data_IF_558011113494
#
_entry.id   IF_558011113494
#
_cell.length_a   1.000
_cell.length_b   1.000
_cell.length_c   1.000
_cell.angle_alpha   90.00
_cell.angle_beta   90.00
_cell.angle_gamma   90.00
#
_symmetry.space_group_name_H-M   'P 1'
#
loop_
_entity.id
_entity.type
_entity.pdbx_description
1 polymer ?
#
# COMPACT_ATOMS: atom_id res chain seq x y z
N UNK A 1 -11.64 -23.11 -10.30
CA UNK A 1 -11.25 -22.51 -11.60
C UNK A 1 -11.94 -21.41 -12.22
N UNK A 2 -11.93 -19.93 -12.07
CA UNK A 2 -12.66 -19.13 -12.45
C UNK A 2 -12.46 -19.37 -14.40
N UNK A 3 -13.63 -19.44 -14.75
CA UNK A 3 -13.06 -19.39 -16.31
C UNK A 3 -12.80 -18.20 -17.22
N UNK A 4 -11.52 -18.45 -18.18
CA UNK A 4 -11.69 -17.31 -19.12
C UNK A 4 -12.51 -15.79 -19.09
N UNK A 5 -13.92 -15.94 -18.76
CA UNK A 5 -14.94 -14.95 -19.61
C UNK A 5 -14.79 -14.37 -18.21
N UNK A 6 -14.51 -14.69 -16.78
CA UNK A 6 -14.30 -13.62 -15.52
C UNK A 6 -13.09 -13.01 -15.62
N UNK A 7 -12.33 -13.84 -15.82
CA UNK A 7 -11.16 -12.90 -15.94
C UNK A 7 -11.04 -12.09 -17.22
N UNK A 8 -11.81 -11.80 -18.63
CA UNK A 8 -12.01 -10.67 -19.07
C UNK A 8 -12.64 -9.92 -18.34
N UNK A 9 -13.94 -10.58 -18.17
CA UNK A 9 -15.10 -9.36 -17.04
C UNK A 9 -14.33 -8.62 -16.28
N UNK A 10 -13.74 -8.43 -15.27
CA UNK A 10 -12.77 -8.03 -14.53
C UNK A 10 -11.43 -7.47 -14.79
N UNK A 11 -10.91 -7.85 -16.23
CA UNK A 11 -10.18 -6.90 -16.51
C UNK A 11 -10.99 -5.43 -17.38
N UNK A 12 -11.80 -5.85 -18.26
CA UNK A 12 -12.71 -5.25 -18.66
C UNK A 12 -13.68 -4.07 -17.93
N UNK A 13 -14.52 -4.67 -16.37
CA UNK A 13 -14.41 -3.68 -15.33
C UNK A 13 -13.65 -2.37 -15.34
N UNK A 14 -12.09 -3.65 -14.84
CA UNK A 14 -11.03 -2.45 -13.91
C UNK A 14 -10.78 -1.38 -15.72
N UNK A 15 -10.98 -1.72 -16.45
CA UNK A 15 -10.18 -0.98 -17.45
C UNK A 15 -11.44 0.40 -17.54
N UNK A 16 -12.51 0.03 -16.94
CA UNK A 16 -14.00 1.40 -17.12
C UNK A 16 -14.13 1.91 -15.96
N UNK A 17 -13.44 1.34 -14.74
CA UNK A 17 -13.17 1.95 -13.30
C UNK A 17 -12.24 2.79 -13.14
N UNK A 18 -11.34 3.34 -14.85
CA UNK A 18 -9.98 4.09 -14.22
C UNK A 18 -10.81 5.98 -14.85
N UNK A 19 -10.04 6.68 -13.91
CA UNK A 19 -10.47 8.16 -14.64
C UNK A 19 -9.67 7.92 -16.02
N UNK A 20 -10.22 9.23 -16.54
CA UNK A 20 -9.71 9.01 -18.27
C UNK A 20 -7.99 9.30 -18.06
N UNK A 21 -7.99 10.17 -17.23
CA UNK A 21 -6.38 10.67 -16.54
C UNK A 21 -5.70 9.53 -16.85
N UNK A 22 -5.65 8.08 -15.95
CA UNK A 22 -5.15 7.33 -16.00
C UNK A 22 -5.05 6.77 -14.44
N UNK A 23 -5.67 7.35 -13.49
CA UNK A 23 -5.56 6.80 -11.93
C UNK A 23 -6.59 6.24 -11.93
N UNK A 24 -6.44 5.78 -10.57
CA UNK A 24 -7.57 4.66 -9.97
C UNK A 24 -8.48 5.68 -9.28
N UNK A 25 -9.94 4.94 -8.98
CA UNK A 25 -11.26 5.61 -8.91
C UNK A 25 -11.13 4.90 -7.16
N UNK A 26 -10.87 5.77 -5.86
CA UNK A 26 -11.44 5.06 -4.47
C UNK A 26 -12.37 4.39 -4.73
N UNK A 27 -11.83 3.39 -3.96
CA UNK A 27 -13.28 2.08 -3.57
C UNK A 27 -14.30 2.66 -2.54
N UNK A 28 -15.57 2.58 -2.62
CA UNK A 28 -16.77 2.92 -2.04
C UNK A 28 -16.34 2.14 -0.81
N UNK A 29 -16.32 2.60 0.60
CA UNK A 29 -15.85 1.97 1.77
C UNK A 29 -16.86 1.05 1.92
N UNK A 30 -17.99 1.21 1.92
CA UNK A 30 -18.88 -0.16 1.47
C UNK A 30 -18.81 -1.33 0.76
N UNK A 31 -18.48 -1.13 -0.34
CA UNK A 31 -18.02 -2.14 -1.55
C UNK A 31 -16.63 -2.90 -0.47
N UNK A 32 -15.80 -1.93 -0.64
CA UNK A 32 -14.68 -2.67 0.51
C UNK A 32 -14.91 -3.60 1.51
N UNK A 33 -15.78 -3.00 2.62
CA UNK A 33 -16.36 -3.88 4.17
C UNK A 33 -16.74 -5.39 3.27
N UNK A 34 -17.69 -5.24 1.55
CA UNK A 34 -18.24 -6.06 1.14
C UNK A 34 -17.27 -7.02 0.54
N UNK A 35 -16.05 -7.02 0.11
CA UNK A 35 -14.98 -7.73 -0.16
C UNK A 35 -14.21 -8.10 0.73
N UNK A 36 -13.58 -7.63 1.94
CA UNK A 36 -13.77 -8.42 3.15
C UNK A 36 -14.04 -9.41 3.70
N UNK A 37 -15.64 -9.00 3.78
CA UNK A 37 -16.64 -10.00 4.45
C UNK A 37 -17.05 -11.03 3.59
N UNK A 38 -16.26 -11.40 2.03
CA UNK A 38 -16.95 -11.93 1.14
C UNK A 38 -15.34 -13.13 0.96
N UNK A 39 -14.37 -12.64 1.49
CA UNK A 39 -12.64 -12.75 1.39
C UNK A 39 -12.36 -12.88 0.46
N UNK A 40 -12.32 -11.77 -0.59
CA UNK A 40 -11.68 -11.51 -1.98
C UNK A 40 -10.40 -10.70 -1.26
N UNK A 41 -10.69 -10.50 -0.29
CA UNK A 41 -8.91 -10.30 -0.16
C UNK A 41 -8.27 -11.12 0.72
N UNK A 42 -8.24 -12.40 1.43
CA UNK A 42 -7.55 -13.16 1.99
C UNK A 42 -6.97 -13.82 1.36
N UNK A 43 -6.47 -13.48 -0.69
CA UNK A 43 -5.31 -13.92 -0.41
C UNK A 43 -3.88 -13.18 -0.58
N UNK A 44 -4.34 -12.31 0.02
CA UNK A 44 -2.84 -11.59 0.55
C UNK A 44 -2.54 -11.99 1.19
N UNK A 45 -2.71 -13.52 2.12
CA UNK A 45 -1.98 -14.14 3.19
C UNK A 45 -1.49 -15.10 2.52
N UNK A 46 -1.67 -15.38 1.40
CA UNK A 46 -0.91 -16.76 0.14
C UNK A 46 0.40 -16.31 0.22
N UNK A 47 1.17 -17.79 0.22
CA UNK A 47 2.95 -17.35 0.23
C UNK A 47 3.01 -16.57 -1.19
N UNK A 48 2.17 -16.52 -2.35
CA UNK A 48 2.82 -15.62 -3.67
C UNK A 48 3.11 -14.20 -2.70
N UNK A 49 2.02 -13.66 -1.94
CA UNK A 49 2.06 -12.29 -1.45
C UNK A 49 3.37 -12.26 -0.52
N UNK A 50 3.61 -13.05 0.39
CA UNK A 50 4.94 -12.96 0.96
C UNK A 50 5.56 -12.20 0.38
N UNK A 51 6.88 -12.57 -0.67
CA UNK A 51 7.76 -12.44 -1.12
C UNK A 51 7.87 -10.18 -1.41
N UNK A 52 6.79 -9.79 -1.67
CA UNK A 52 6.95 -8.43 -1.86
C UNK A 52 6.89 -7.89 -0.18
N UNK A 53 5.91 -8.04 0.69
CA UNK A 53 6.19 -7.74 1.57
C UNK A 53 7.29 -8.13 2.56
N UNK A 54 8.05 -9.23 2.51
CA UNK A 54 9.60 -8.86 3.01
C UNK A 54 10.60 -8.12 2.25
N UNK A 55 10.74 -7.66 1.14
CA UNK A 55 10.58 -6.89 0.03
C UNK A 55 10.85 -5.60 0.76
N UNK A 56 9.61 -5.21 1.33
CA UNK A 56 9.22 -3.92 1.46
C UNK A 56 9.97 -3.93 3.18
N UNK A 57 9.46 -4.59 4.10
CA UNK A 57 10.23 -4.81 5.37
C UNK A 57 11.41 -5.07 5.57
N UNK A 58 12.38 -5.59 4.68
CA UNK A 58 13.83 -5.33 4.63
C UNK A 58 13.86 -4.11 4.09
N UNK A 59 13.65 -3.74 2.95
CA UNK A 59 13.83 -2.19 2.56
C UNK A 59 13.89 -1.27 3.50
N UNK A 60 12.97 -1.32 4.33
CA UNK A 60 12.76 -0.36 5.56
C UNK A 60 13.87 -0.42 7.24
N UNK A 61 13.66 -1.59 6.89
CA UNK A 61 15.08 -2.14 8.16
C UNK A 61 16.24 -2.28 7.39
N UNK A 62 16.61 -1.69 6.18
CA UNK A 62 17.84 -1.50 6.02
C UNK A 62 18.36 0.03 5.55
N UNK A 63 17.20 0.90 5.59
CA UNK A 63 17.37 2.01 6.25
C UNK A 63 17.60 2.65 7.44
N UNK A 64 16.36 1.86 8.26
CA UNK A 64 16.21 2.53 9.33
C UNK A 64 16.02 1.45 10.39
N UNK A 65 16.91 1.32 11.40
CA UNK A 65 17.01 0.40 12.43
C UNK A 65 15.97 -0.27 13.43
N UNK A 66 15.48 0.70 13.30
CA UNK A 66 13.98 0.90 14.50
C UNK A 66 13.00 1.82 14.52
N UNK A 67 12.47 1.97 12.85
CA UNK A 67 11.35 2.94 11.97
C UNK A 67 10.25 3.19 13.41
N UNK A 68 9.83 4.37 13.71
CA UNK A 68 8.42 4.41 13.49
C UNK A 68 8.01 4.20 11.79
N UNK A 69 6.83 3.12 11.71
CA UNK A 69 6.05 2.83 10.49
C UNK A 69 4.89 3.42 10.49
N UNK A 70 4.31 3.91 9.55
CA UNK A 70 2.99 4.34 9.13
C UNK A 70 2.69 3.61 7.86
N UNK A 71 1.89 2.22 7.57
CA UNK A 71 1.28 1.86 6.55
C UNK A 71 -0.04 2.11 6.68
N UNK A 72 -0.11 2.49 4.76
CA UNK A 72 -1.57 3.57 4.30
C UNK A 72 -1.99 1.96 3.39
N UNK A 73 -3.36 1.95 4.04
CA UNK A 73 -3.81 0.90 3.76
C UNK A 73 -3.50 -0.56 3.93
N UNK A 74 -3.51 -0.74 5.23
CA UNK A 74 -2.81 -2.09 5.82
C UNK A 74 -3.57 -2.94 5.90
N UNK A 75 -5.11 -2.69 5.04
CA UNK A 75 -5.66 -3.77 4.98
C UNK A 75 -6.20 -4.72 6.29
N UNK A 76 -5.78 -6.23 6.35
CA UNK A 76 -6.42 -7.08 7.26
C UNK A 76 -4.77 -7.15 8.04
N UNK A 77 -3.84 -6.35 7.95
CA UNK A 77 -2.78 -6.69 8.60
C UNK A 77 -1.80 -7.49 8.27
N UNK A 78 -1.60 -7.84 7.05
CA UNK A 78 -0.41 -8.64 6.59
C UNK A 78 0.87 -8.37 6.50
N UNK A 79 1.11 -6.90 6.01
CA UNK A 79 2.79 -6.32 6.39
C UNK A 79 2.90 -6.62 7.87
N UNK A 80 2.19 -5.97 8.96
CA UNK A 80 2.38 -5.95 9.74
C UNK A 80 2.90 -7.38 10.51
N UNK A 81 2.42 -8.33 9.71
CA UNK A 81 2.79 -10.00 10.42
C UNK A 81 4.07 -10.29 10.32
N UNK A 82 4.69 -9.46 8.42
CA UNK A 82 6.10 -9.30 8.25
C UNK A 82 7.42 -8.84 9.39
N UNK A 83 6.25 -7.24 9.81
CA UNK A 83 7.37 -6.52 10.64
C UNK A 83 7.39 -7.19 12.41
N UNK A 84 6.49 -8.06 12.78
CA UNK A 84 6.82 -8.62 13.46
C UNK A 84 8.24 -9.55 14.27
N UNK A 85 9.30 -9.83 12.48
CA UNK A 85 10.74 -10.10 12.72
C UNK A 85 11.63 -9.14 12.27
N UNK A 86 10.93 -7.68 12.55
CA UNK A 86 11.72 -6.65 12.77
C UNK A 86 11.41 -5.34 13.13
N UNK A 87 13.04 -5.15 14.11
CA UNK A 87 12.49 -3.87 15.43
C UNK A 87 11.58 -2.94 14.36
N UNK A 88 10.72 -2.56 15.06
CA UNK A 88 10.22 -0.79 14.66
C UNK A 88 10.04 0.43 16.24
N UNK A 89 10.03 0.97 16.17
CA UNK A 89 9.26 2.28 17.26
C UNK A 89 8.59 2.53 17.68
N UNK A 90 7.68 2.21 16.58
CA UNK A 90 6.04 2.03 16.11
C UNK A 90 5.59 1.81 15.47
N UNK A 91 4.20 1.44 15.37
CA UNK A 91 3.78 0.31 13.97
C UNK A 91 2.18 0.69 13.88
N UNK A 92 1.68 1.65 13.19
CA UNK A 92 0.58 2.76 12.62
C UNK A 92 0.35 1.95 11.45
N UNK A 93 -1.21 1.21 11.40
CA UNK A 93 -1.63 0.76 10.42
C UNK A 93 -3.12 1.63 10.11
N UNK A 94 -3.62 2.49 8.90
CA UNK A 94 -4.47 2.85 8.50
C UNK A 94 -5.45 1.87 7.57
N UNK A 95 -6.58 1.91 7.23
CA UNK A 95 -7.55 1.28 5.85
C UNK A 95 -8.59 2.07 6.55
N UNK A 96 -9.45 1.86 5.05
CA UNK A 96 -10.75 2.69 5.15
C UNK A 96 -11.76 1.97 5.80
N UNK A 97 -11.65 0.37 5.41
CA UNK A 97 -12.52 -0.17 5.74
C UNK A 97 -12.31 -0.97 6.80
N UNK A 98 -13.97 -1.13 7.87
CA UNK A 98 -14.13 -1.15 8.93
C UNK A 98 -13.42 -2.52 9.24
N UNK A 99 -13.86 -3.56 8.36
CA UNK A 99 -13.94 -5.01 8.29
C UNK A 99 -12.08 -5.48 8.39
N UNK A 100 -11.71 -4.63 7.52
CA UNK A 100 -10.62 -5.01 7.22
C UNK A 100 -9.46 -4.74 8.34
N UNK A 101 -9.84 -3.17 9.26
CA UNK A 101 -9.52 -2.96 10.32
C UNK A 101 -9.57 -3.95 11.74
N UNK A 102 -10.90 -4.57 11.78
CA UNK A 102 -11.00 -5.41 12.83
C UNK A 102 -10.42 -6.53 12.37
N UNK A 103 -9.97 -7.07 11.30
CA UNK A 103 -9.59 -8.03 11.10
C UNK A 103 -8.00 -8.07 11.91
N UNK A 104 -7.32 -6.94 11.07
CA UNK A 104 -5.56 -6.67 11.75
C UNK A 104 -5.87 -6.74 13.26
N UNK A 105 -6.75 -6.41 13.68
CA UNK A 105 -6.95 -5.74 15.09
C UNK A 105 -6.70 -7.44 16.10
N UNK A 106 -7.69 -8.45 15.43
CA UNK A 106 -7.83 -9.42 15.64
C UNK A 106 -6.50 -10.17 15.34
N UNK A 107 -5.63 -10.11 15.03
CA UNK A 107 -4.27 -10.46 14.86
C UNK A 107 -3.34 -10.64 15.95
N UNK A 108 -4.05 -9.34 16.83
CA UNK A 108 -2.89 -8.83 18.05
C UNK A 108 -2.09 -8.85 18.23
N UNK A 109 -1.26 -8.64 17.28
CA UNK A 109 0.42 -7.96 17.06
C UNK A 109 0.85 -7.37 18.19
N UNK A 110 1.86 -7.60 18.77
CA UNK A 110 2.76 -6.77 20.07
C UNK A 110 3.07 -5.38 19.16
N UNK A 111 3.00 -4.28 19.86
CA UNK A 111 3.48 -3.12 19.47
C UNK A 111 2.68 -2.38 18.06
N UNK A 112 1.33 -3.06 17.55
CA UNK A 112 0.65 -2.87 16.31
C UNK A 112 0.02 -2.17 17.14
N UNK A 113 -0.70 -0.70 16.53
CA UNK A 113 -1.91 0.20 16.51
C UNK A 113 -2.57 -0.23 14.95
N UNK A 114 -4.04 -0.24 15.13
CA UNK A 114 -4.71 0.05 13.34
C UNK A 114 -6.02 0.60 13.75
N UNK A 115 -6.20 1.84 13.05
CA UNK A 115 -7.18 2.37 13.05
C UNK A 115 -7.48 2.88 11.49
N UNK A 116 -9.54 3.14 11.47
CA UNK A 116 -10.38 3.15 10.40
C UNK A 116 -9.93 4.61 10.32
N UNK A 117 -9.37 4.64 8.87
CA UNK A 117 -9.37 6.33 8.27
C UNK A 117 -9.08 6.47 6.71
N UNK A 118 -9.51 7.27 6.05
CA UNK A 118 -9.71 7.39 4.77
C UNK A 118 -8.44 8.09 4.16
N UNK A 119 -7.13 7.70 3.93
CA UNK A 119 -5.82 8.58 3.28
C UNK A 119 -6.62 9.68 2.78
N UNK A 120 -7.08 9.79 2.00
CA UNK A 120 -7.56 10.93 0.90
C UNK A 120 -7.97 12.07 1.75
N UNK A 121 -8.33 11.68 2.86
CA UNK A 121 -9.00 13.07 4.19
C UNK A 121 -8.28 13.15 5.47
N UNK A 122 -8.51 11.71 6.02
CA UNK A 122 -7.23 11.48 7.43
C UNK A 122 -5.69 12.33 7.25
N UNK A 123 -4.98 12.31 8.39
CA UNK A 123 -3.64 12.42 8.30
C UNK A 123 -3.39 12.32 9.99
N UNK A 124 -2.42 11.13 9.94
CA UNK A 124 -1.37 10.88 10.73
C UNK A 124 -1.00 12.26 12.10
N UNK A 125 -1.17 11.89 13.10
CA UNK A 125 -0.18 12.99 14.22
C UNK A 125 1.25 12.24 14.40
N UNK A 126 2.32 13.32 14.31
CA UNK A 126 3.65 13.01 14.28
C UNK A 126 4.07 12.85 12.95
N UNK A 127 5.49 11.82 13.15
CA UNK A 127 6.60 12.00 12.02
C UNK A 127 6.40 10.23 12.35
N UNK A 128 7.27 9.87 10.56
CA UNK A 128 7.57 8.53 10.58
C UNK A 128 8.73 8.58 9.89
N UNK A 129 9.33 7.47 9.98
CA UNK A 129 10.58 7.42 8.81
C UNK A 129 10.00 6.61 7.47
N UNK A 130 9.34 5.80 7.57
CA UNK A 130 8.97 4.75 6.65
C UNK A 130 7.08 5.50 7.04
N UNK A 131 7.16 5.63 5.81
CA UNK A 131 5.16 5.95 5.15
C UNK A 131 5.61 4.49 3.97
N UNK A 132 4.73 3.46 4.06
CA UNK A 132 4.08 2.27 3.31
C UNK A 132 2.93 2.87 2.64
N UNK A 133 3.15 2.67 1.31
CA UNK A 133 1.55 2.59 0.78
C UNK A 133 2.49 0.98 -0.11
N UNK A 134 1.34 0.08 0.15
CA UNK A 134 1.43 -1.31 -0.21
C UNK A 134 0.31 -1.33 -0.78
N UNK A 135 0.20 -1.68 -2.01
CA UNK A 135 -0.66 -2.14 -3.17
C UNK A 135 -1.91 -0.81 -2.92
N UNK A 136 -2.24 -0.22 -2.23
CA UNK A 136 -2.86 1.15 -2.03
C UNK A 136 -3.08 2.06 -3.20
N UNK A 137 -1.82 2.82 -3.47
CA UNK A 137 -1.76 4.20 -3.52
C UNK A 137 -2.29 4.22 -5.14
N UNK A 138 -2.40 3.51 -6.09
CA UNK A 138 -3.52 2.95 -7.06
C UNK A 138 -5.00 2.94 -7.10
N UNK A 139 -5.25 3.50 -6.16
CA UNK A 139 -7.28 3.99 -5.78
C UNK A 139 -7.17 5.10 -5.26
N UNK A 140 -5.67 6.03 -5.09
CA UNK A 140 -6.07 7.27 -5.33
C UNK A 140 -6.52 8.37 -6.12
N UNK A 141 -6.80 9.47 -5.87
CA UNK A 141 -7.46 9.97 -7.11
C UNK A 141 -6.30 11.01 -7.81
N UNK A 142 -6.05 11.54 -6.97
CA UNK A 142 -4.00 11.84 -7.70
C UNK A 142 -3.27 11.43 -6.88
N UNK A 143 -2.27 10.28 -7.15
CA UNK A 143 -1.12 9.72 -6.14
C UNK A 143 -0.29 10.71 -5.93
N UNK A 144 0.23 11.44 -6.82
CA UNK A 144 0.91 12.47 -6.67
C UNK A 144 0.84 13.78 -5.21
N UNK A 145 -0.80 14.30 -5.38
CA UNK A 145 -1.37 14.95 -4.62
C UNK A 145 -1.04 14.41 -3.12
N UNK A 146 -1.62 12.80 -3.16
CA UNK A 146 -1.90 12.03 -1.97
C UNK A 146 -0.42 12.10 -1.23
N UNK A 147 0.79 11.32 -2.28
CA UNK A 147 2.39 11.69 -1.50
C UNK A 147 2.18 12.80 -0.65
N UNK A 148 2.47 14.14 -1.76
CA UNK A 148 2.65 15.85 -1.35
C UNK A 148 1.90 15.64 -0.05
N UNK A 149 0.70 15.04 0.27
CA UNK A 149 -0.18 15.86 1.07
C UNK A 149 0.53 14.69 2.72
N UNK A 150 1.23 13.66 2.59
CA UNK A 150 1.94 12.80 3.11
C UNK A 150 3.20 13.36 3.61
N UNK A 151 4.19 13.81 2.87
CA UNK A 151 5.33 14.16 2.75
C UNK A 151 5.57 15.16 4.13
N UNK A 152 4.76 15.87 4.74
CA UNK A 152 4.86 17.01 5.94
C UNK A 152 5.07 15.79 7.62
N UNK A 153 4.34 14.47 7.15
CA UNK A 153 4.13 13.81 8.41
C UNK A 153 5.93 12.64 8.06
N UNK A 154 6.58 12.77 7.13
CA UNK A 154 7.65 11.99 7.33
C UNK A 154 8.53 13.12 8.39
N UNK A 155 9.11 11.37 8.88
CA UNK A 155 10.91 12.38 9.58
C UNK A 155 11.72 13.22 8.52
N UNK A 156 12.42 13.94 9.21
CA UNK A 156 13.45 14.17 8.26
C UNK A 156 14.59 12.97 7.24
N UNK A 157 14.92 12.74 7.68
CA UNK A 157 15.38 11.16 6.75
C UNK A 157 14.50 10.55 6.42
N UNK A 158 13.42 10.42 6.45
CA UNK A 158 12.04 9.66 6.40
C UNK A 158 12.02 9.46 4.87
N UNK A 159 11.41 8.07 4.28
CA UNK A 159 11.09 7.81 2.92
C UNK A 159 9.87 7.26 2.86
N UNK A 160 9.08 7.08 1.38
CA UNK A 160 8.20 6.68 0.69
C UNK A 160 8.37 5.40 0.48
N UNK A 161 7.90 3.58 1.08
CA UNK A 161 8.22 3.13 0.41
C UNK A 161 6.54 2.27 -0.40
N UNK A 162 6.58 2.27 -1.22
CA UNK A 162 5.48 1.96 -2.60
C UNK A 162 5.67 0.60 -2.93
N UNK A 163 4.73 -0.28 -3.21
CA UNK A 163 4.48 -1.22 -4.26
C UNK A 163 3.17 -0.79 -5.13
N UNK A 164 3.65 -1.41 -6.47
CA UNK A 164 2.35 -1.09 -7.45
C UNK A 164 2.56 -2.42 -8.79
N UNK A 165 0.86 -2.89 -8.37
CA UNK A 165 1.15 -3.95 -9.51
C UNK A 165 1.42 -3.39 -10.89
N UNK A 166 2.25 -4.23 -11.78
CA UNK A 166 2.33 -3.89 -13.24
C UNK A 166 0.73 -4.22 -13.84
N UNK A 167 0.15 -3.54 -13.51
CA UNK A 167 -1.12 -3.96 -14.40
C UNK A 167 -2.01 -2.66 -14.53
N UNK A 168 -2.60 -2.32 -15.94
CA UNK A 168 -2.92 -1.35 -16.39
C UNK A 168 -2.41 0.28 -16.65
N UNK A 169 -2.93 1.29 -15.75
CA UNK A 169 -1.79 2.47 -16.40
C UNK A 169 -0.84 2.60 -14.74
N UNK A 170 -0.40 1.68 -14.57
CA UNK A 170 1.14 1.86 -13.76
C UNK A 170 1.87 2.40 -13.82
N UNK A 171 2.47 2.63 -14.83
CA UNK A 171 3.70 3.50 -15.57
C UNK A 171 3.46 5.21 -15.60
N UNK A 172 1.96 4.94 -15.75
CA UNK A 172 1.54 6.22 -16.09
C UNK A 172 1.01 7.12 -14.29
N UNK A 173 0.63 6.01 -13.41
CA UNK A 173 1.05 6.79 -12.10
C UNK A 173 2.14 6.58 -11.96
N UNK A 174 3.34 5.82 -11.95
CA UNK A 174 4.81 6.48 -11.55
C UNK A 174 4.97 7.42 -11.93
N UNK A 175 4.93 7.74 -13.35
CA UNK A 175 5.65 8.88 -13.72
C UNK A 175 4.57 10.39 -13.12
N UNK A 176 3.44 10.03 -12.61
CA UNK A 176 2.97 10.85 -11.53
C UNK A 176 3.45 11.77 -10.29
N UNK A 177 4.03 10.20 -9.48
CA UNK A 177 4.51 10.14 -8.34
C UNK A 177 5.69 10.81 -8.42
N UNK A 178 6.67 10.90 -9.53
CA UNK A 178 8.19 10.91 -9.75
C UNK A 178 8.36 12.46 -9.99
N UNK A 179 7.14 12.88 -10.33
CA UNK A 179 7.11 14.85 -10.76
C UNK A 179 7.24 15.09 -8.60
N UNK A 180 6.54 14.65 -7.79
CA UNK A 180 7.04 15.22 -6.82
C UNK A 180 8.07 14.55 -5.72
N UNK A 181 8.00 13.35 -5.94
CA UNK A 181 9.41 12.69 -5.21
C UNK A 181 10.57 12.15 -6.04
N UNK A 182 11.66 11.89 -5.56
CA UNK A 182 12.79 11.37 -6.62
C UNK A 182 12.77 9.52 -6.01
N UNK A 183 13.03 8.81 -6.81
CA UNK A 183 13.42 7.72 -6.43
C UNK A 183 14.87 8.10 -6.06
N UNK A 184 14.95 6.74 -5.18
CA UNK A 184 16.01 6.91 -4.42
C UNK A 184 16.66 5.04 -4.28
N UNK A 185 15.65 4.12 -4.95
CA UNK A 185 15.80 2.95 -5.01
C UNK A 185 14.57 1.86 -6.14
N UNK A 186 14.85 1.27 -6.54
CA UNK A 186 13.82 0.41 -6.83
C UNK A 186 14.09 -1.18 -7.16
N UNK A 187 13.04 -2.44 -7.20
CA UNK A 187 13.41 -3.56 -7.30
C UNK A 187 11.77 -4.09 -8.08
N UNK A 188 11.35 -4.99 -8.43
CA UNK A 188 10.35 -5.55 -8.48
C UNK A 188 10.62 -6.85 -7.99
N UNK A 189 9.34 -7.37 -7.70
CA UNK A 189 8.99 -8.91 -7.34
C UNK A 189 8.12 -9.51 -8.29
N UNK A 190 8.35 -11.14 -8.59
CA UNK A 190 8.00 -11.82 -9.50
C UNK A 190 6.86 -12.60 -8.88
N UNK A 191 6.17 -13.04 -8.71
CA UNK A 191 5.01 -14.41 -8.17
C UNK A 191 5.31 -15.52 -9.26
N UNK A 192 5.23 -16.21 -8.75
CA UNK A 192 5.29 -18.13 -9.46
C UNK A 192 3.62 -18.17 -11.00
N UNK A 193 2.82 -17.36 -10.73
CA UNK A 193 1.59 -17.07 -11.19
C UNK A 193 2.17 -16.30 -12.39
N UNK A 194 3.40 -14.97 -12.37
CA UNK A 194 3.66 -13.87 -13.44
C UNK A 194 3.46 -12.73 -12.99
N UNK A 195 2.85 -12.38 -11.96
CA UNK A 195 2.45 -11.27 -11.28
C UNK A 195 3.83 -10.65 -11.42
N UNK A 196 3.64 -8.93 -11.68
CA UNK A 196 5.25 -8.45 -11.13
C UNK A 196 4.54 -6.87 -10.40
N UNK A 197 5.14 -6.61 -9.50
CA UNK A 197 4.95 -6.00 -8.48
C UNK A 197 6.04 -4.54 -8.58
N UNK A 198 6.50 -3.26 -8.76
CA UNK A 198 7.28 -2.56 -8.87
C UNK A 198 7.71 -2.14 -7.73
N UNK A 199 8.38 -2.30 -6.79
CA UNK A 199 8.75 -1.77 -5.31
C UNK A 199 9.88 -0.73 -5.37
N UNK A 200 9.33 1.08 -5.44
CA UNK A 200 10.26 1.82 -4.76
C UNK A 200 10.31 2.61 -3.91
N UNK A 201 11.19 2.75 -3.44
CA UNK A 201 11.63 3.96 -2.47
C UNK A 201 12.09 5.37 -3.13
N UNK A 202 11.36 6.43 -2.14
CA UNK A 202 11.14 7.57 -2.89
C UNK A 202 11.31 8.86 -1.55
N UNK A 203 11.70 9.81 -1.83
CA UNK A 203 12.19 11.00 -1.27
C UNK A 203 11.37 12.03 -1.69
N UNK A 204 10.44 12.60 -1.01
CA UNK A 204 9.91 13.95 -1.55
C UNK A 204 10.89 15.31 -2.28
N UNK A 205 10.55 16.04 -3.60
CA UNK A 205 11.26 16.69 -4.08
C UNK A 205 11.33 17.91 -2.91
N UNK A 206 12.85 19.07 -3.02
CA UNK A 206 12.84 19.67 -1.83
C UNK A 206 12.27 20.77 -3.15
N UNK A 207 11.23 21.66 -2.82
CA UNK A 207 10.68 22.79 -3.60
C UNK A 207 11.63 23.97 -3.46
#
# INVERSE_FOLDING_TARGET
MPGILAKIKDRLAQKFLRDPAGYGRPIPKESLDNEYRSGHWDHFFAFDELPRNLVIAGAVHHFFPRPAVLDVGCGSGRLATVFQSYPVSRYLGVDLSTEGVARARALALPGTEFIEGNYETWRPEGCFEAIIFNECIGYARDPAETLAAFAPHLAADGRFFLSHYRFGSYQAQWRRMEQVCAVEAATAVLSPQGQIWDIKILRPRQS
#
